data_IF_916678562100
#
_entry.id   IF_916678562100
#
_cell.length_a   1.000
_cell.length_b   1.000
_cell.length_c   1.000
_cell.angle_alpha   90.00
_cell.angle_beta   90.00
_cell.angle_gamma   90.00
#
_symmetry.space_group_name_H-M   'P 1'
#
loop_
_entity.id
_entity.type
_entity.pdbx_description
1 polymer ?
#
# COMPACT_ATOMS: atom_id res chain seq x y z
N UNK A 1 -11.43 -5.95 -12.91
CA UNK A 1 -12.49 -4.64 -12.81
C UNK A 1 -13.93 -5.97 -13.42
N UNK A 2 -14.93 -6.09 -12.56
CA UNK A 2 -15.86 -7.33 -13.21
C UNK A 2 -15.68 -7.06 -14.85
N UNK A 3 -16.39 -7.78 -15.09
CA UNK A 3 -16.93 -8.40 -16.68
C UNK A 3 -18.44 -7.73 -16.58
N UNK A 4 -19.33 -6.74 -17.07
CA UNK A 4 -20.21 -6.98 -17.18
C UNK A 4 -21.23 -8.23 -17.98
N UNK A 5 -22.47 -8.37 -17.39
CA UNK A 5 -23.09 -9.25 -18.33
C UNK A 5 -24.18 -9.48 -17.77
N UNK A 6 -25.10 -9.67 -19.05
CA UNK A 6 -26.75 -9.57 -19.12
C UNK A 6 -27.03 -10.71 -18.49
N UNK A 7 -28.01 -10.64 -17.61
CA UNK A 7 -28.23 -11.18 -16.08
C UNK A 7 -28.34 -12.87 -16.47
N UNK A 8 -29.47 -13.16 -17.78
CA UNK A 8 -29.73 -14.12 -18.22
C UNK A 8 -28.55 -15.01 -19.06
N UNK A 9 -27.01 -14.63 -19.07
CA UNK A 9 -26.21 -15.77 -19.65
C UNK A 9 -25.91 -17.36 -18.99
N UNK A 10 -26.05 -18.05 -18.91
CA UNK A 10 -26.00 -19.19 -18.22
C UNK A 10 -24.32 -19.72 -17.80
N UNK A 11 -23.56 -18.65 -18.49
CA UNK A 11 -21.57 -18.85 -17.93
C UNK A 11 -21.71 -17.61 -16.81
N UNK A 12 -22.60 -17.47 -16.60
CA UNK A 12 -22.54 -16.29 -15.37
C UNK A 12 -22.31 -17.78 -13.74
N UNK A 13 -23.08 -19.11 -13.67
CA UNK A 13 -22.91 -20.01 -12.77
C UNK A 13 -21.75 -20.76 -12.97
N UNK A 14 -21.73 -20.86 -14.16
CA UNK A 14 -20.03 -21.73 -13.89
C UNK A 14 -18.59 -20.75 -14.01
N UNK A 15 -18.38 -19.32 -14.30
CA UNK A 15 -18.16 -18.20 -13.51
C UNK A 15 -17.64 -18.03 -12.03
N UNK A 16 -18.65 -18.08 -11.73
CA UNK A 16 -18.35 -17.94 -10.25
C UNK A 16 -18.07 -19.31 -9.11
N UNK A 17 -18.18 -20.16 -10.32
CA UNK A 17 -17.55 -21.44 -9.65
C UNK A 17 -15.85 -21.69 -9.48
N UNK A 18 -15.62 -20.80 -10.80
CA UNK A 18 -14.15 -20.42 -11.22
C UNK A 18 -13.68 -19.21 -10.08
N UNK A 19 -14.03 -18.63 -8.98
CA UNK A 19 -13.99 -17.51 -8.60
C UNK A 19 -13.80 -16.37 -9.57
N UNK A 20 -14.38 -16.32 -10.66
CA UNK A 20 -14.36 -14.92 -11.53
C UNK A 20 -15.20 -13.97 -10.95
N UNK A 21 -15.24 -13.12 -10.63
CA UNK A 21 -16.28 -12.31 -10.10
C UNK A 21 -17.27 -11.72 -11.68
N UNK A 22 -18.56 -11.77 -11.64
CA UNK A 22 -19.43 -11.06 -12.26
C UNK A 22 -20.56 -10.08 -11.88
N UNK A 23 -20.55 -9.30 -12.60
CA UNK A 23 -21.85 -8.34 -12.16
C UNK A 23 -22.47 -8.19 -12.74
N UNK A 24 -23.60 -8.18 -12.60
CA UNK A 24 -25.17 -7.32 -12.91
C UNK A 24 -25.21 -5.86 -13.42
N UNK A 25 -25.68 -5.59 -14.63
CA UNK A 25 -25.85 -4.53 -15.69
C UNK A 25 -26.44 -3.61 -14.82
N UNK A 26 -27.55 -3.85 -13.72
CA UNK A 26 -28.07 -2.77 -12.90
C UNK A 26 -26.82 -2.48 -11.87
N UNK A 27 -26.37 -3.50 -11.00
CA UNK A 27 -24.88 -3.12 -10.42
C UNK A 27 -23.62 -2.32 -11.11
N UNK A 28 -23.69 -2.59 -12.31
CA UNK A 28 -22.53 -2.22 -12.74
C UNK A 28 -22.93 -0.18 -13.19
N UNK A 29 -23.94 -0.22 -13.71
CA UNK A 29 -24.79 1.11 -14.02
C UNK A 29 -24.37 2.33 -12.53
N UNK A 30 -24.64 1.80 -11.51
CA UNK A 30 -24.40 2.44 -9.86
C UNK A 30 -23.31 2.25 -9.00
N UNK A 31 -22.18 1.63 -10.46
CA UNK A 31 -20.83 2.17 -9.17
C UNK A 31 -20.33 3.03 -8.63
N UNK A 32 -20.39 3.64 -7.87
CA UNK A 32 -19.20 5.12 -7.43
C UNK A 32 -18.03 4.29 -7.40
N UNK A 33 -17.21 4.55 -7.85
CA UNK A 33 -15.55 4.29 -7.94
C UNK A 33 -15.10 5.06 -7.19
N UNK A 34 -14.25 5.63 -5.84
CA UNK A 34 -13.94 6.34 -5.70
C UNK A 34 -12.24 6.09 -5.27
N UNK A 35 -11.14 6.94 -5.20
CA UNK A 35 -10.29 6.46 -5.74
C UNK A 35 -9.67 5.72 -4.14
N UNK A 36 -8.82 5.16 -4.47
CA UNK A 36 -7.92 3.97 -3.47
C UNK A 36 -6.82 4.93 -2.98
N UNK A 37 -7.08 4.92 -1.40
CA UNK A 37 -5.61 5.32 -1.02
C UNK A 37 -4.96 4.52 -0.39
N UNK A 38 -3.47 4.42 -0.91
CA UNK A 38 -2.36 3.21 -0.65
C UNK A 38 -1.30 4.35 0.12
N UNK A 39 -1.12 3.81 1.77
CA UNK A 39 0.34 4.25 2.31
C UNK A 39 1.31 3.63 1.75
N UNK A 40 2.85 4.46 1.81
CA UNK A 40 3.78 3.81 1.41
C UNK A 40 4.74 3.74 2.78
N UNK A 41 5.32 2.80 2.92
CA UNK A 41 6.34 3.12 4.18
C UNK A 41 7.44 2.63 3.17
N UNK A 42 8.79 3.34 2.90
CA UNK A 42 9.46 3.36 2.29
C UNK A 42 11.37 3.27 3.24
N UNK A 43 11.37 2.43 3.83
CA UNK A 43 12.55 1.67 4.36
C UNK A 43 13.67 2.18 3.76
N UNK A 44 13.67 1.54 2.07
CA UNK A 44 14.91 1.69 1.56
C UNK A 44 15.94 3.01 1.43
N UNK A 45 16.80 2.41 1.15
CA UNK A 45 17.88 3.53 0.75
C UNK A 45 17.99 4.68 0.45
N UNK A 46 17.75 3.94 -1.01
CA UNK A 46 17.62 5.20 -2.62
C UNK A 46 16.19 5.16 -2.52
N UNK A 47 15.71 5.86 -1.78
CA UNK A 47 13.99 5.88 -1.94
C UNK A 47 13.55 6.41 -3.30
N UNK A 48 14.05 7.10 -3.98
CA UNK A 48 13.20 7.51 -5.51
C UNK A 48 13.28 6.84 -6.40
N UNK A 49 13.88 5.46 -6.11
CA UNK A 49 14.32 4.44 -6.81
C UNK A 49 12.72 3.26 -6.89
N UNK A 50 12.93 3.09 -5.51
CA UNK A 50 12.27 2.36 -4.98
C UNK A 50 10.52 2.93 -5.09
N UNK A 51 10.34 4.12 -5.10
CA UNK A 51 9.14 4.98 -5.32
C UNK A 51 8.61 4.80 -7.02
N UNK A 52 9.62 4.79 -7.74
CA UNK A 52 9.50 4.61 -9.21
C UNK A 52 8.85 3.66 -9.41
N UNK A 53 9.54 2.18 -9.03
CA UNK A 53 9.14 1.08 -9.27
C UNK A 53 7.86 0.84 -8.86
N UNK A 54 7.45 1.20 -7.52
CA UNK A 54 6.44 0.91 -6.76
C UNK A 54 5.36 1.63 -7.63
N UNK A 55 5.56 2.89 -7.85
CA UNK A 55 4.44 3.52 -8.87
C UNK A 55 4.36 3.46 -9.94
N UNK A 56 4.93 2.61 -10.68
CA UNK A 56 4.92 1.83 -12.43
C UNK A 56 4.54 0.80 -11.98
N UNK A 57 4.58 -0.29 -11.10
CA UNK A 57 3.33 -1.17 -11.09
C UNK A 57 2.17 -0.91 -10.28
N UNK A 58 2.26 0.10 -9.47
CA UNK A 58 0.30 0.30 -9.05
C UNK A 58 0.09 1.53 -10.22
N UNK A 59 0.50 2.20 -11.03
CA UNK A 59 -0.03 2.99 -12.36
C UNK A 59 -0.39 2.16 -13.19
N UNK A 60 -0.07 0.92 -13.54
CA UNK A 60 -1.16 -0.30 -14.28
C UNK A 60 -2.03 -1.32 -13.60
N UNK A 61 -3.32 0.32 -13.58
CA UNK A 61 -4.38 -0.22 -13.05
C UNK A 61 -5.57 1.08 -13.54
N UNK A 62 -6.41 0.12 -13.68
CA UNK A 62 -7.61 1.56 -14.26
C UNK A 62 -8.16 2.09 -12.94
N UNK A 63 -7.98 1.34 -12.16
CA UNK A 63 -8.60 2.09 -10.38
C UNK A 63 -7.72 3.61 -10.13
N UNK A 64 -8.08 4.72 -9.66
CA UNK A 64 -7.71 6.30 -9.56
C UNK A 64 -6.66 5.77 -8.14
N UNK A 65 -5.70 5.54 -7.89
CA UNK A 65 -4.96 5.68 -6.98
C UNK A 65 -4.39 7.12 -6.12
N UNK A 66 -4.19 7.29 -4.88
CA UNK A 66 -3.77 8.40 -4.26
C UNK A 66 -2.92 7.45 -3.27
N UNK A 67 -1.71 7.95 -3.46
CA UNK A 67 -0.55 7.99 -2.77
C UNK A 67 0.10 8.51 -1.70
N UNK A 68 0.30 8.13 -0.43
CA UNK A 68 0.91 8.96 0.24
C UNK A 68 2.15 8.39 0.95
N UNK A 69 3.47 8.76 0.58
CA UNK A 69 4.58 8.18 1.14
C UNK A 69 4.69 8.49 2.99
N UNK A 70 4.93 7.53 3.60
CA UNK A 70 4.78 7.92 4.97
C UNK A 70 6.89 7.65 5.29
N UNK A 71 7.31 8.45 5.93
CA UNK A 71 8.28 8.65 6.83
C UNK A 71 8.30 8.47 8.14
N UNK A 72 9.39 7.72 8.72
CA UNK A 72 9.65 7.62 10.17
C UNK A 72 10.44 8.72 10.71
N UNK A 73 9.81 9.20 12.19
CA UNK A 73 10.25 9.76 12.80
C UNK A 73 11.98 9.83 13.88
N UNK A 74 11.62 8.69 14.03
CA UNK A 74 12.99 8.28 15.05
C UNK A 74 14.13 8.15 13.43
N UNK A 75 13.74 8.12 12.61
CA UNK A 75 14.78 8.08 11.48
C UNK A 75 15.20 9.00 9.87
N UNK A 76 16.08 9.44 9.69
CA UNK A 76 16.03 10.34 8.60
C UNK A 76 17.11 9.57 7.52
N UNK A 77 16.60 9.25 6.36
CA UNK A 77 17.27 8.73 5.13
C UNK A 77 18.65 9.62 5.05
N UNK A 78 19.68 8.45 4.96
CA UNK A 78 21.02 9.76 4.72
C UNK A 78 21.16 9.74 2.69
N UNK A 79 20.58 8.76 2.40
CA UNK A 79 21.17 9.06 0.73
C UNK A 79 19.53 9.51 0.44
N UNK A 80 18.93 10.53 0.74
CA UNK A 80 18.03 10.74 -0.15
C UNK A 80 18.24 12.06 0.26
N UNK A 81 17.73 13.23 -1.08
CA UNK A 81 17.91 14.58 -0.48
C UNK A 81 16.98 14.59 0.26
N UNK A 82 16.97 15.98 1.40
CA UNK A 82 16.02 16.77 2.38
C UNK A 82 14.84 17.28 1.92
N UNK A 83 15.21 17.91 0.55
CA UNK A 83 14.27 18.82 0.04
C UNK A 83 13.08 17.74 -0.52
N UNK A 84 13.68 16.50 -1.10
CA UNK A 84 12.49 15.75 -1.91
C UNK A 84 11.31 14.53 -0.43
N UNK A 85 12.31 14.64 1.03
CA UNK A 85 11.66 14.09 2.13
C UNK A 85 10.67 15.28 2.39
N UNK A 86 11.19 16.70 2.70
CA UNK A 86 10.11 17.23 3.43
C UNK A 86 8.57 17.82 2.07
N UNK A 87 8.91 17.46 0.69
CA UNK A 87 8.04 17.96 -0.08
C UNK A 87 7.13 16.97 -0.56
N UNK A 88 7.11 15.27 0.10
CA UNK A 88 6.94 14.24 -0.73
C UNK A 88 6.27 13.14 0.56
N UNK A 89 7.06 13.32 1.78
CA UNK A 89 7.32 12.58 2.53
C UNK A 89 6.26 13.15 3.62
N UNK A 90 5.56 12.36 4.59
CA UNK A 90 4.54 12.61 5.84
C UNK A 90 4.90 11.69 6.79
N UNK A 91 5.41 12.57 7.82
CA UNK A 91 6.00 11.58 9.02
C UNK A 91 4.33 11.09 9.47
N UNK A 92 5.13 9.99 10.15
CA UNK A 92 3.74 8.82 10.72
C UNK A 92 2.84 9.59 11.66
N UNK A 93 2.68 10.62 12.13
CA UNK A 93 2.02 10.98 13.30
C UNK A 93 0.61 11.78 12.47
N UNK A 94 1.52 12.50 11.43
CA UNK A 94 0.08 12.80 10.35
C UNK A 94 -1.03 12.48 9.56
N UNK A 95 -0.64 11.43 9.16
CA UNK A 95 -1.41 10.32 9.11
C UNK A 95 -1.59 8.80 10.05
N UNK A 96 -1.52 8.99 10.87
CA UNK A 96 -2.28 8.01 12.54
C UNK A 96 -3.63 8.24 12.48
N UNK A 97 -4.23 9.27 12.06
CA UNK A 97 -6.13 9.61 12.42
C UNK A 97 -6.71 8.98 10.77
N UNK A 98 -5.91 8.67 9.44
CA UNK A 98 -6.91 8.34 8.93
C UNK A 98 -6.35 6.59 8.34
N UNK A 99 -7.29 6.63 7.59
CA UNK A 99 -7.51 4.97 6.87
C UNK A 99 -7.47 5.14 5.74
N UNK A 100 -6.82 3.65 5.30
CA UNK A 100 -5.95 3.45 4.15
C UNK A 100 -6.38 2.36 3.19
N UNK A 101 -6.70 2.40 2.35
CA UNK A 101 -7.27 0.99 1.66
C UNK A 101 -5.98 -0.33 1.08
N UNK A 102 -4.81 0.14 1.28
CA UNK A 102 -3.58 -0.29 1.01
C UNK A 102 -2.69 0.33 1.78
N UNK A 103 -1.50 -0.60 2.26
CA UNK A 103 -0.06 0.05 2.93
C UNK A 103 0.46 -0.87 2.29
N UNK A 104 1.87 -0.47 2.01
CA UNK A 104 3.23 -1.20 1.60
C UNK A 104 4.17 -0.83 2.42
N UNK A 105 4.69 -1.52 2.82
CA UNK A 105 6.00 -1.94 3.33
C UNK A 105 7.42 -2.56 2.88
N UNK A 106 8.19 -1.18 2.49
CA UNK A 106 9.25 -2.08 2.05
C UNK A 106 10.46 -2.62 2.27
N UNK A 107 11.23 -3.04 1.84
CA UNK A 107 12.34 -4.04 2.39
C UNK A 107 13.48 -2.77 3.05
N UNK A 108 14.39 -3.07 4.24
CA UNK A 108 15.46 -1.98 4.84
C UNK A 108 16.53 -3.24 4.80
N UNK A 109 17.62 -2.33 4.26
CA UNK A 109 18.97 -2.98 4.73
C UNK A 109 19.35 -3.35 6.03
N UNK A 110 18.97 -4.01 6.75
CA UNK A 110 18.98 -4.21 7.60
C UNK A 110 18.90 -5.54 8.80
N UNK A 111 19.04 -6.70 7.64
CA UNK A 111 18.81 -7.61 7.55
C UNK A 111 19.85 -8.55 8.56
N UNK A 112 20.91 -8.25 8.48
CA UNK A 112 22.06 -9.01 9.61
C UNK A 112 22.22 -8.04 11.01
N UNK A 113 21.40 -7.69 11.47
CA UNK A 113 20.88 -7.25 12.66
C UNK A 113 19.52 -7.70 13.01
N UNK A 114 19.66 -8.27 14.50
CA UNK A 114 18.37 -8.56 15.67
C UNK A 114 17.41 -7.94 15.31
N UNK A 115 16.09 -7.82 15.69
CA UNK A 115 15.44 -6.72 15.33
C UNK A 115 15.55 -5.59 15.95
N UNK A 116 15.33 -6.27 17.69
CA UNK A 116 15.95 -5.35 18.58
C UNK A 116 16.97 -4.28 18.44
N UNK A 117 17.67 -4.55 17.96
CA UNK A 117 18.84 -3.41 17.61
C UNK A 117 18.85 -2.98 15.97
N UNK A 118 17.40 -2.61 15.59
CA UNK A 118 17.36 -2.03 14.49
C UNK A 118 17.14 -0.80 15.23
N UNK A 119 17.38 0.46 15.01
CA UNK A 119 16.94 1.72 15.79
C UNK A 119 15.41 2.08 15.96
N UNK A 120 14.42 1.83 14.74
CA UNK A 120 13.39 2.69 14.18
C UNK A 120 12.30 0.86 15.21
N UNK A 121 12.94 0.19 15.48
CA UNK A 121 12.48 -0.65 15.75
C UNK A 121 11.16 -0.72 16.56
N UNK A 122 11.29 0.07 17.69
CA UNK A 122 9.78 0.23 18.75
C UNK A 122 8.71 1.28 17.93
N UNK A 123 8.60 2.25 17.30
CA UNK A 123 7.90 3.01 16.30
C UNK A 123 7.68 2.06 14.96
N UNK A 124 8.68 1.17 14.31
CA UNK A 124 7.75 -0.28 13.44
C UNK A 124 7.14 -0.60 13.76
N UNK A 125 6.94 -1.13 14.94
CA UNK A 125 6.07 -2.46 16.02
C UNK A 125 4.83 -1.14 16.12
N UNK A 126 4.92 -0.44 16.25
CA UNK A 126 3.68 0.89 16.54
C UNK A 126 2.44 0.80 15.29
N UNK A 127 3.55 1.23 14.24
CA UNK A 127 2.85 1.42 12.72
C UNK A 127 2.08 -0.08 12.19
N UNK A 128 2.79 -1.31 12.21
CA UNK A 128 2.24 -2.22 12.61
C UNK A 128 1.05 -2.40 12.77
N UNK A 129 1.05 -2.28 14.66
CA UNK A 129 -0.11 -2.13 15.53
C UNK A 129 -1.55 -1.42 15.10
N UNK A 130 -0.87 0.00 14.33
CA UNK A 130 -1.65 0.86 13.26
C UNK A 130 -2.42 0.25 12.26
N UNK A 131 -1.77 -0.63 11.63
CA UNK A 131 -2.46 -0.52 10.39
C UNK A 131 -3.07 -2.19 10.16
N UNK A 132 -3.29 -2.33 11.46
CA UNK A 132 -4.33 -3.60 11.93
C UNK A 132 -5.75 -3.64 11.96
N UNK A 133 -5.70 -2.19 12.29
CA UNK A 133 -7.05 -1.21 12.51
C UNK A 133 -7.03 -0.19 11.70
N UNK A 134 -6.43 0.54 10.90
CA UNK A 134 -6.41 1.55 10.05
C UNK A 134 -6.17 1.00 8.74
N UNK A 135 -6.04 0.03 8.57
CA UNK A 135 -5.90 -0.23 6.71
C UNK A 135 -6.16 -1.74 6.29
N UNK A 136 -7.15 -1.70 5.18
CA UNK A 136 -7.63 -2.75 4.59
C UNK A 136 -7.02 -3.91 4.34
N UNK A 137 -5.94 -3.75 3.77
CA UNK A 137 -4.67 -4.71 2.90
C UNK A 137 -3.65 -4.09 3.52
N UNK A 138 -2.42 -4.66 4.20
CA UNK A 138 -0.88 -4.52 4.02
C UNK A 138 -0.42 -5.51 3.01
N UNK A 139 1.29 -5.14 2.54
CA UNK A 139 1.57 -5.91 1.65
C UNK A 139 3.33 -5.80 2.10
N UNK A 140 3.98 -6.31 2.68
CA UNK A 140 5.46 -6.47 3.07
C UNK A 140 6.13 -7.27 2.17
N UNK A 141 7.45 -6.45 1.80
CA UNK A 141 8.53 -6.57 0.77
C UNK A 141 9.88 -7.48 1.62
N UNK A 142 10.44 -8.19 1.34
CA UNK A 142 11.67 -8.70 1.74
C UNK A 142 11.71 -8.60 3.42
N UNK A 143 12.94 -7.65 3.80
CA UNK A 143 12.59 -7.71 5.37
C UNK A 143 11.67 -6.80 5.73
N UNK A 144 11.11 -6.29 5.65
CA UNK A 144 9.47 -5.94 5.40
C UNK A 144 8.58 -6.76 6.15
N UNK A 145 8.37 -8.06 5.72
CA UNK A 145 8.13 -9.65 5.66
C UNK A 145 8.83 -10.68 6.67
N UNK A 146 9.88 -9.84 7.05
CA UNK A 146 10.67 -10.97 8.28
C UNK A 146 10.23 -9.86 9.28
N UNK A 147 10.24 -9.02 9.40
CA UNK A 147 9.32 -8.06 10.80
C UNK A 147 8.52 -8.38 11.14
#
# INVERSE_FOLDING_TARGET
>A
MPVNLPDSLPAIEMLKKEHIFVMNELRAATQDIRPLKIAILNLMPIKINAETDLVRLLSNSPLQIQIDFIQLESHVSKNTPLNHLMEFYRPFSSVKDLFYDGFIVTGAPVELLPFEQVNYWPELIGIFDWARTHVTSTFYICWGAQA
#
